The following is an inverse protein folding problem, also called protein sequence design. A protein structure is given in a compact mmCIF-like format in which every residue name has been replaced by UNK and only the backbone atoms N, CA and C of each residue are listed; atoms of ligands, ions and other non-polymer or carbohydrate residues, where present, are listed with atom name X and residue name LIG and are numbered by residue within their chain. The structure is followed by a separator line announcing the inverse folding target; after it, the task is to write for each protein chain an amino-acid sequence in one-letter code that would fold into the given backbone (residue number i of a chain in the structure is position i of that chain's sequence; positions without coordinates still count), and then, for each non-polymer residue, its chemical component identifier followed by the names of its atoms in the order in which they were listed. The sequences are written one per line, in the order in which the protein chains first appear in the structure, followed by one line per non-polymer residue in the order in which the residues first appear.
data_IF_395073940941
#
_entry.id   IF_395073940941
#
_cell.length_a   1.000
_cell.length_b   1.000
_cell.length_c   1.000
_cell.angle_alpha   90.00
_cell.angle_beta   90.00
_cell.angle_gamma   90.00
#
_symmetry.space_group_name_H-M   'P 1'
#
loop_
_entity.id
_entity.type
_entity.pdbx_description
1 polymer ?
#
# COMPACT_ATOMS: atom_id res chain seq x y z
N UNK A 1 -35.97 -13.73 47.23
CA UNK A 1 -34.21 -14.68 47.22
C UNK A 1 -33.43 -14.12 45.89
N UNK A 2 -33.26 -15.04 44.68
CA UNK A 2 -32.59 -14.32 43.57
C UNK A 2 -32.49 -12.95 42.77
N UNK A 3 -33.38 -12.29 43.01
CA UNK A 3 -33.34 -11.15 42.41
C UNK A 3 -32.63 -10.31 43.79
N UNK A 4 -32.38 -10.45 45.09
CA UNK A 4 -31.77 -9.71 45.66
C UNK A 4 -30.14 -9.88 45.88
N UNK A 5 -29.98 -11.11 45.30
CA UNK A 5 -28.88 -11.59 45.09
C UNK A 5 -27.89 -11.15 44.23
N UNK A 6 -28.33 -10.90 42.89
CA UNK A 6 -27.86 -10.81 42.04
C UNK A 6 -27.79 -9.10 42.01
N UNK A 7 -28.81 -8.21 42.61
CA UNK A 7 -28.61 -6.79 42.67
C UNK A 7 -27.12 -6.60 44.09
N UNK A 8 -27.38 -7.48 44.84
CA UNK A 8 -25.98 -7.51 46.11
C UNK A 8 -24.86 -7.48 44.71
N UNK A 9 -24.98 -8.45 43.86
CA UNK A 9 -23.53 -9.00 43.14
C UNK A 9 -23.33 -7.98 42.19
N UNK A 10 -24.01 -7.67 41.88
CA UNK A 10 -23.92 -6.38 40.98
C UNK A 10 -23.07 -4.75 41.70
N UNK A 11 -23.35 -4.62 42.69
CA UNK A 11 -23.40 -3.82 43.85
C UNK A 11 -22.15 -3.84 43.88
N UNK A 12 -21.85 -4.77 44.49
CA UNK A 12 -20.07 -5.71 45.10
C UNK A 12 -19.14 -5.43 44.09
N UNK A 13 -19.62 -5.74 42.38
CA UNK A 13 -18.71 -5.69 41.73
C UNK A 13 -18.62 -4.45 41.18
N UNK A 14 -20.06 -3.29 41.06
CA UNK A 14 -19.17 -1.97 41.04
C UNK A 14 -18.52 -0.95 42.12
N UNK A 15 -18.44 -1.41 43.68
CA UNK A 15 -17.60 -0.95 44.82
C UNK A 15 -16.07 -1.33 44.05
N UNK A 16 -15.86 -2.98 43.25
CA UNK A 16 -14.59 -2.96 43.22
C UNK A 16 -13.85 -2.30 42.11
N UNK A 17 -14.78 -1.94 41.28
CA UNK A 17 -14.04 -0.89 39.97
C UNK A 17 -13.54 0.26 40.59
N UNK A 18 -14.20 0.75 41.65
CA UNK A 18 -14.25 2.29 42.32
C UNK A 18 -12.84 2.59 43.24
N UNK A 19 -12.55 0.97 43.88
CA UNK A 19 -11.29 0.85 44.34
C UNK A 19 -10.25 0.43 43.93
N UNK A 20 -9.73 0.82 42.43
CA UNK A 20 -8.69 0.88 41.66
C UNK A 20 -8.39 1.67 40.94
N UNK A 21 -8.88 2.96 41.45
CA UNK A 21 -8.56 4.05 40.91
C UNK A 21 -7.85 4.56 42.45
N UNK A 22 -7.80 4.44 43.60
CA UNK A 22 -6.73 4.79 45.03
C UNK A 22 -5.46 5.40 44.56
N UNK A 23 -4.75 6.90 44.79
CA UNK A 23 -3.93 7.42 44.16
C UNK A 23 -2.96 6.80 45.25
N UNK A 24 -2.08 5.96 45.15
CA UNK A 24 -1.33 5.57 46.45
C UNK A 24 -0.35 6.58 46.47
N UNK A 25 -0.57 7.94 47.70
CA UNK A 25 0.50 8.19 48.18
C UNK A 25 1.68 7.77 48.46
N UNK A 26 2.95 7.69 47.89
CA UNK A 26 3.93 7.27 48.96
C UNK A 26 4.38 8.07 49.95
N UNK A 27 4.72 8.32 50.99
CA UNK A 27 4.93 8.83 52.34
C UNK A 27 6.00 9.50 52.28
N UNK A 28 7.47 9.13 50.93
CA UNK A 28 8.48 9.89 51.14
C UNK A 28 8.36 10.26 49.59
N UNK A 29 7.93 11.89 50.12
CA UNK A 29 7.98 12.87 49.03
C UNK A 29 9.46 13.19 48.05
N UNK A 30 9.89 12.13 47.50
CA UNK A 30 10.87 12.78 46.00
C UNK A 30 10.34 12.60 44.92
N UNK A 31 9.56 13.98 44.39
CA UNK A 31 8.65 13.93 42.87
C UNK A 31 9.99 13.07 42.08
N UNK A 32 10.24 12.59 41.43
CA UNK A 32 10.84 11.93 40.04
C UNK A 32 11.10 10.99 39.55
N UNK A 33 10.42 9.74 40.26
CA UNK A 33 9.54 8.60 39.87
C UNK A 33 8.82 8.37 39.00
N UNK A 34 8.11 9.30 38.09
CA UNK A 34 7.42 9.14 36.79
C UNK A 34 8.55 9.15 35.51
N UNK A 35 9.54 8.85 35.27
CA UNK A 35 10.20 9.05 34.19
C UNK A 35 10.61 7.74 33.75
N UNK A 36 10.31 6.52 34.55
CA UNK A 36 11.27 5.51 34.36
C UNK A 36 10.11 4.43 34.34
N UNK A 37 8.80 4.88 34.17
CA UNK A 37 7.67 4.01 34.08
C UNK A 37 7.52 3.76 32.31
N UNK A 38 7.84 2.35 32.04
CA UNK A 38 7.34 2.09 30.29
C UNK A 38 5.86 2.51 30.41
N UNK A 39 5.51 2.52 29.30
CA UNK A 39 3.81 2.95 28.46
C UNK A 39 3.74 1.30 28.00
N UNK A 40 3.10 1.10 28.59
CA UNK A 40 2.67 -0.46 27.60
C UNK A 40 1.49 -0.24 26.88
N UNK A 41 1.64 -0.51 25.32
CA UNK A 41 0.49 -0.38 24.50
C UNK A 41 0.37 -2.34 24.06
N UNK A 42 -1.01 -2.59 24.06
CA UNK A 42 -1.26 -3.59 23.67
C UNK A 42 -2.19 -3.96 22.33
N UNK A 43 -1.26 -5.09 21.76
CA UNK A 43 -1.42 -5.05 19.84
C UNK A 43 -2.05 -6.03 19.63
N UNK A 44 -2.61 -6.37 18.67
CA UNK A 44 -2.76 -7.42 18.19
C UNK A 44 -1.32 -8.26 17.68
N UNK A 45 -1.63 -9.44 17.11
CA UNK A 45 -0.21 -10.25 16.35
C UNK A 45 0.30 -9.33 15.15
N UNK A 46 1.95 -8.98 15.37
CA UNK A 46 2.25 -8.36 14.23
C UNK A 46 2.68 -8.70 12.71
N UNK A 47 2.67 -8.62 11.94
CA UNK A 47 2.41 -9.53 10.80
C UNK A 47 4.51 -9.53 10.12
N UNK A 48 4.86 -8.90 11.19
CA UNK A 48 6.49 -8.55 10.57
C UNK A 48 7.23 -7.73 9.56
N UNK A 49 6.30 -7.21 9.16
CA UNK A 49 6.64 -6.42 8.04
C UNK A 49 6.84 -4.78 7.82
N UNK A 50 7.39 -4.72 9.12
CA UNK A 50 8.65 -3.29 9.45
C UNK A 50 8.93 -2.35 8.94
N UNK A 51 8.23 -2.09 7.13
CA UNK A 51 9.00 -1.38 6.55
C UNK A 51 7.57 0.06 5.92
N UNK A 52 8.23 1.02 5.92
CA UNK A 52 7.63 2.18 5.19
C UNK A 52 7.12 1.77 4.01
N UNK A 53 7.72 0.50 3.19
CA UNK A 53 6.91 0.31 1.90
C UNK A 53 6.11 -0.61 1.91
N UNK A 54 6.32 -1.71 2.52
CA UNK A 54 5.36 -2.95 2.46
C UNK A 54 4.53 -3.30 3.81
N UNK A 55 4.74 -2.41 4.78
CA UNK A 55 3.69 -2.51 6.01
C UNK A 55 2.00 -2.91 5.53
N UNK A 56 1.51 -3.48 6.11
CA UNK A 56 0.36 -3.81 5.25
C UNK A 56 -0.73 -3.40 6.91
N UNK A 57 -0.09 -3.74 8.07
CA UNK A 57 -1.38 -3.69 8.97
C UNK A 57 -0.83 -2.39 10.04
N UNK A 58 -2.01 -1.88 10.55
CA UNK A 58 -1.67 -0.31 11.24
C UNK A 58 -0.61 -0.86 12.43
N UNK A 59 -0.07 -1.91 12.78
CA UNK A 59 0.48 -2.32 14.22
C UNK A 59 1.92 -2.38 13.91
N UNK A 60 1.82 -2.73 12.52
CA UNK A 60 3.19 -2.59 11.71
C UNK A 60 3.75 -1.12 11.68
N UNK A 61 2.67 -0.45 11.16
CA UNK A 61 2.75 0.83 10.77
C UNK A 61 3.61 1.27 11.77
N UNK A 62 2.77 1.53 13.24
CA UNK A 62 3.05 2.21 14.47
C UNK A 62 4.49 1.95 14.85
N UNK A 63 5.22 0.39 14.54
CA UNK A 63 6.39 0.75 14.73
C UNK A 63 6.83 0.92 14.06
N UNK A 64 7.64 1.06 12.33
CA UNK A 64 8.30 1.42 11.75
C UNK A 64 8.45 3.49 11.66
N UNK A 65 6.83 3.88 12.44
CA UNK A 65 6.63 5.24 12.47
C UNK A 65 7.72 5.74 13.44
N UNK A 66 7.61 4.95 14.41
CA UNK A 66 8.79 5.47 15.17
C UNK A 66 10.20 5.20 15.03
N UNK A 67 10.55 4.64 14.21
CA UNK A 67 12.21 4.39 13.79
C UNK A 67 12.22 4.68 12.47
N UNK A 68 11.43 5.40 11.78
CA UNK A 68 11.49 5.94 10.60
C UNK A 68 11.06 7.59 10.41
N UNK A 69 12.43 8.21 9.58
CA UNK A 69 11.79 9.75 9.07
C UNK A 69 10.59 10.12 8.15
N UNK A 70 9.25 10.87 8.97
CA UNK A 70 8.58 11.40 7.50
C UNK A 70 8.62 12.57 7.13
N UNK A 71 8.47 12.62 5.90
CA UNK A 71 8.77 14.47 5.38
C UNK A 71 7.77 15.61 5.76
N UNK A 72 6.64 14.89 5.80
CA UNK A 72 5.94 16.25 6.63
C UNK A 72 4.97 15.46 7.60
N UNK A 73 4.92 16.13 9.02
CA UNK A 73 3.73 15.57 9.56
C UNK A 73 2.60 16.42 9.93
N UNK A 74 1.45 16.44 10.93
CA UNK A 74 -0.06 16.52 10.95
C UNK A 74 0.04 16.60 12.00
N UNK A 75 -0.44 17.53 12.57
CA UNK A 75 -1.63 17.98 13.74
C UNK A 75 -2.52 17.13 14.26
N UNK A 76 -2.98 17.58 15.13
CA UNK A 76 -3.84 16.38 15.82
C UNK A 76 -4.96 16.39 15.32
N UNK A 77 -5.52 16.86 14.50
CA UNK A 77 -6.50 17.13 13.70
C UNK A 77 -6.13 16.53 12.29
N UNK A 78 -5.17 15.97 12.13
CA UNK A 78 -4.85 15.60 10.61
C UNK A 78 -3.96 16.73 9.76
N UNK A 79 -4.38 17.80 10.13
CA UNK A 79 -3.81 19.25 9.14
C UNK A 79 -2.51 18.86 8.96
N UNK A 80 -1.71 18.94 7.95
CA UNK A 80 -0.58 18.59 7.41
C UNK A 80 0.39 20.17 8.01
N UNK A 81 1.00 19.64 8.64
CA UNK A 81 2.43 20.88 8.97
C UNK A 81 3.40 21.52 7.84
N UNK A 82 2.66 22.83 7.22
CA UNK A 82 3.72 23.17 6.11
C UNK A 82 5.22 23.91 6.54
N UNK A 83 5.11 24.22 7.61
CA UNK A 83 6.82 24.83 7.87
C UNK A 83 7.26 24.60 9.07
N UNK A 84 7.60 22.98 9.29
CA UNK A 84 8.12 21.98 10.30
C UNK A 84 9.31 22.42 10.57
N UNK A 85 10.06 23.17 10.24
CA UNK A 85 11.46 23.46 10.15
C UNK A 85 11.31 24.25 11.40
N UNK A 86 10.71 25.66 11.40
CA UNK A 86 10.38 26.55 12.15
C UNK A 86 9.61 26.61 13.14
N UNK A 87 8.47 25.95 12.70
CA UNK A 87 7.29 25.43 13.80
C UNK A 87 6.15 26.16 13.28
N UNK A 88 5.11 25.37 13.50
CA UNK A 88 3.36 26.24 13.30
C UNK A 88 2.82 25.52 14.58
N UNK A 89 2.40 26.62 15.24
CA UNK A 89 1.72 26.46 16.03
C UNK A 89 0.04 26.44 15.66
N UNK A 90 -0.98 25.39 16.10
CA UNK A 90 -2.13 25.23 16.22
C UNK A 90 -3.19 25.26 17.26
N UNK A 91 -3.95 26.00 17.63
CA UNK A 91 -4.97 25.54 18.88
C UNK A 91 -6.08 24.30 18.22
N UNK A 92 -5.50 23.53 19.53
CA UNK A 92 -6.49 22.26 20.32
C UNK A 92 -6.80 22.34 21.48
N UNK A 93 -8.24 21.96 20.84
CA UNK A 93 -9.60 22.55 22.25
C UNK A 93 -8.87 23.57 23.29
N UNK A 94 -9.07 24.34 22.59
CA UNK A 94 -8.11 25.91 23.76
C UNK A 94 -6.82 25.95 24.32
N UNK A 95 -5.77 24.95 23.94
CA UNK A 95 -4.59 24.51 23.72
C UNK A 95 -3.44 24.98 22.62
N UNK A 96 -2.58 26.06 22.84
CA UNK A 96 -1.93 26.02 21.56
C UNK A 96 -0.94 24.81 21.68
N UNK A 97 -0.74 24.06 20.41
CA UNK A 97 0.73 23.40 20.64
C UNK A 97 1.10 23.51 19.47
N UNK A 98 3.12 23.69 19.74
CA UNK A 98 3.30 23.91 17.98
C UNK A 98 4.32 22.57 17.54
N UNK A 99 4.23 22.61 16.33
CA UNK A 99 4.48 21.56 15.71
C UNK A 99 5.57 21.65 15.01
N UNK A 100 6.29 20.73 14.91
CA UNK A 100 7.83 20.83 14.34
C UNK A 100 7.98 19.41 13.61
N UNK A 101 9.26 19.13 12.54
CA UNK A 101 8.87 18.34 11.29
C UNK A 101 10.41 18.52 10.72
N UNK A 102 11.03 17.61 10.05
CA UNK A 102 12.00 17.44 9.10
C UNK A 102 11.92 18.51 7.95
N UNK A 103 11.00 18.71 7.86
CA UNK A 103 10.90 19.32 6.31
C UNK A 103 10.14 20.68 6.07
N UNK A 104 9.61 21.99 5.13
CA UNK A 104 9.08 22.54 4.94
C UNK A 104 8.24 22.06 3.47
N UNK A 105 6.53 22.34 2.92
CA UNK A 105 6.27 22.57 2.15
C UNK A 105 5.79 23.69 1.68
N UNK A 106 6.01 24.25 0.47
CA UNK A 106 5.30 25.63 -0.39
C UNK A 106 4.58 24.87 -1.30
N UNK A 107 3.43 25.20 -1.65
CA UNK A 107 2.39 24.25 -2.75
C UNK A 107 2.52 25.96 -3.67
N UNK A 108 2.87 25.55 -4.68
CA UNK A 108 3.11 27.13 -5.55
C UNK A 108 1.85 26.51 -6.97
N UNK A 109 0.95 27.14 -7.04
CA UNK A 109 0.12 26.83 -8.35
C UNK A 109 0.17 27.93 -9.24
N UNK A 110 0.83 27.14 -10.76
CA UNK A 110 0.79 27.81 -12.18
C UNK A 110 -0.09 28.31 -12.79
N UNK A 111 -0.01 29.74 -13.40
CA UNK A 111 -0.72 29.82 -14.60
C UNK A 111 -1.35 28.84 -16.01
N UNK A 112 -0.50 27.47 -16.13
CA UNK A 112 -0.52 27.05 -17.00
C UNK A 112 -1.26 25.59 -16.27
N UNK A 113 -1.53 26.05 -14.60
CA UNK A 113 -2.25 25.03 -14.48
C UNK A 113 -1.44 23.71 -13.51
N UNK A 114 0.07 23.98 -13.48
CA UNK A 114 0.50 22.78 -12.94
C UNK A 114 0.96 23.50 -11.45
N UNK A 115 1.30 22.23 -10.82
CA UNK A 115 1.79 22.91 -9.36
C UNK A 115 3.19 22.13 -8.72
N UNK A 116 3.62 23.09 -7.93
CA UNK A 116 5.03 22.89 -7.50
C UNK A 116 4.73 22.26 -5.68
N UNK A 117 5.23 21.36 -5.54
CA UNK A 117 4.83 21.46 -4.40
C UNK A 117 6.69 21.43 -3.82
N UNK A 118 7.06 22.83 -3.32
CA UNK A 118 8.83 22.96 -2.88
C UNK A 118 9.21 22.44 -1.62
N UNK A 119 9.80 21.67 -1.28
CA UNK A 119 10.35 20.94 -0.41
C UNK A 119 11.98 21.18 -0.04
N UNK A 120 11.97 22.01 1.93
CA UNK A 120 12.66 21.83 2.26
C UNK A 120 13.14 21.33 3.32
N UNK A 121 14.55 20.08 3.42
CA UNK A 121 14.74 19.83 4.55
C UNK A 121 15.61 20.87 5.74
N UNK A 122 15.82 20.13 6.68
CA UNK A 122 16.97 20.25 7.83
C UNK A 122 17.91 19.62 7.47
N UNK A 123 19.43 20.45 7.39
CA UNK A 123 20.11 19.74 7.37
C UNK A 123 21.17 19.36 8.51
N UNK A 124 20.66 19.09 9.63
CA UNK A 124 20.86 18.52 10.63
C UNK A 124 20.85 17.04 10.98
N UNK A 125 19.28 16.63 10.04
CA UNK A 125 19.43 15.20 10.11
C UNK A 125 20.18 13.83 10.18
N UNK A 126 20.63 13.30 11.07
CA UNK A 126 21.44 12.03 10.49
C UNK A 126 20.52 10.58 10.56
N UNK A 127 20.59 9.66 10.03
CA UNK A 127 20.37 7.73 9.80
C UNK A 127 21.16 7.53 11.75
N UNK A 128 20.74 6.34 12.05
CA UNK A 128 21.08 5.63 12.83
C UNK A 128 22.50 5.18 12.99
N UNK A 129 23.47 5.13 12.02
CA UNK A 129 25.01 5.04 12.03
C UNK A 129 25.13 6.37 11.49
N UNK A 130 24.38 7.21 11.65
CA UNK A 130 25.39 8.63 12.06
C UNK A 130 25.84 9.21 10.38
N UNK A 131 25.33 8.99 9.13
CA UNK A 131 25.22 9.51 8.11
C UNK A 131 24.28 10.52 7.48
N UNK A 132 24.14 11.61 7.05
CA UNK A 132 23.20 12.44 6.86
C UNK A 132 22.21 11.82 6.28
N UNK A 133 21.09 12.37 6.47
CA UNK A 133 20.17 11.98 4.93
C UNK A 133 19.54 13.70 4.89
N UNK A 134 19.92 12.81 3.07
CA UNK A 134 19.49 14.01 1.97
C UNK A 134 18.83 14.13 1.46
N UNK A 135 18.10 14.86 0.65
CA UNK A 135 17.19 15.07 -0.65
C UNK A 135 17.02 13.45 -1.13
N UNK A 136 18.31 13.30 -1.84
CA UNK A 136 18.57 11.82 -2.72
C UNK A 136 17.84 10.47 -2.05
N UNK A 137 17.93 10.75 -0.30
CA UNK A 137 17.58 9.58 0.11
C UNK A 137 15.73 9.75 0.33
N UNK A 138 15.18 10.75 -0.17
CA UNK A 138 13.86 11.06 -0.02
C UNK A 138 13.59 10.80 -1.71
N UNK A 139 14.08 11.49 -2.65
CA UNK A 139 13.98 11.08 -3.98
C UNK A 139 13.67 9.39 -4.60
N UNK A 140 14.93 8.68 -3.68
CA UNK A 140 15.39 7.36 -3.81
C UNK A 140 13.84 6.62 -3.73
N UNK A 141 13.17 7.14 -1.99
CA UNK A 141 12.22 6.68 -1.58
C UNK A 141 10.80 6.59 -2.66
N UNK A 142 10.77 8.02 -3.32
CA UNK A 142 9.62 8.32 -4.33
C UNK A 142 10.10 7.14 -5.01
N UNK A 143 10.98 6.78 -5.99
CA UNK A 143 11.49 6.25 -7.14
C UNK A 143 11.33 4.89 -6.65
N UNK A 144 11.30 4.32 -5.62
CA UNK A 144 10.94 2.67 -4.56
C UNK A 144 9.77 2.94 -4.67
N UNK A 145 8.29 3.78 -4.33
CA UNK A 145 7.14 3.78 -4.49
C UNK A 145 6.35 3.89 -5.88
N UNK A 146 7.18 4.49 -6.84
CA UNK A 146 6.88 4.46 -8.48
C UNK A 146 7.14 3.43 -9.36
N UNK A 147 8.02 2.33 -8.82
CA UNK A 147 9.12 1.59 -9.57
C UNK A 147 7.28 0.60 -9.92
N UNK A 148 7.21 0.54 -11.30
CA UNK A 148 6.82 -0.63 -12.23
C UNK A 148 6.04 -1.73 -10.97
N UNK A 149 6.96 -2.34 -10.00
CA UNK A 149 6.97 -3.61 -9.91
C UNK A 149 6.41 -3.71 -8.20
N UNK A 150 6.20 -2.17 -7.95
CA UNK A 150 6.05 -1.63 -6.52
C UNK A 150 4.46 -2.41 -6.43
N UNK A 151 4.45 -3.66 -5.44
CA UNK A 151 3.63 -3.98 -5.06
C UNK A 151 2.81 -4.33 -3.47
N UNK A 152 3.46 -2.93 -2.96
CA UNK A 152 3.13 -2.42 -1.71
C UNK A 152 1.97 -1.60 -1.79
N UNK A 153 1.41 -0.61 -0.51
CA UNK A 153 0.17 -0.49 -0.70
C UNK A 153 -0.06 0.77 -0.80
N UNK A 154 1.43 1.81 -0.79
CA UNK A 154 1.16 3.40 -1.61
C UNK A 154 0.67 3.28 -3.32
N UNK A 155 -0.35 4.27 -3.57
CA UNK A 155 -0.25 4.64 -4.44
C UNK A 155 0.22 5.81 -5.00
N UNK A 156 1.30 6.58 -4.87
CA UNK A 156 1.90 7.56 -5.22
C UNK A 156 2.54 7.25 -6.77
N UNK A 157 2.58 6.54 -7.25
CA UNK A 157 2.88 6.19 -8.81
C UNK A 157 1.14 6.82 -9.76
N UNK A 158 -0.08 6.81 -9.21
CA UNK A 158 -1.32 7.17 -9.45
C UNK A 158 -1.03 8.58 -9.72
N UNK A 159 -0.96 9.69 -8.30
CA UNK A 159 -0.33 10.98 -8.64
C UNK A 159 0.07 11.33 -9.87
N UNK A 160 -0.87 12.65 -10.43
CA UNK A 160 -0.33 13.07 -11.62
C UNK A 160 1.18 13.87 -11.41
N UNK A 161 2.21 13.52 -11.25
CA UNK A 161 3.05 13.92 -11.39
C UNK A 161 3.78 13.61 -12.36
N UNK A 162 4.61 15.19 -13.19
CA UNK A 162 5.14 15.40 -14.72
C UNK A 162 6.06 14.29 -15.20
N UNK A 163 5.84 13.84 -16.17
CA UNK A 163 6.63 12.60 -16.67
C UNK A 163 6.47 11.23 -15.81
N UNK A 164 5.52 10.91 -14.84
CA UNK A 164 5.48 9.81 -14.16
C UNK A 164 4.75 8.41 -15.59
N UNK A 165 4.05 8.99 -16.21
CA UNK A 165 3.36 8.08 -17.40
C UNK A 165 4.41 7.65 -18.30
N UNK A 166 5.09 8.56 -18.71
CA UNK A 166 6.81 8.70 -19.74
C UNK A 166 7.46 7.32 -18.86
N UNK A 167 7.77 7.91 -17.61
CA UNK A 167 8.34 6.54 -16.50
C UNK A 167 8.07 5.08 -16.62
N UNK A 168 7.03 5.23 -16.25
CA UNK A 168 6.05 3.93 -16.37
C UNK A 168 6.23 2.96 -17.40
N UNK A 169 6.41 4.24 -18.97
CA UNK A 169 5.67 3.38 -20.36
C UNK A 169 6.39 2.09 -20.32
N UNK A 170 6.38 0.95 -21.00
CA UNK A 170 7.65 0.09 -21.42
C UNK A 170 7.75 -0.86 -20.25
N UNK A 171 7.14 -0.53 -19.26
CA UNK A 171 8.05 -1.23 -17.73
C UNK A 171 6.23 -2.17 -17.79
N UNK A 172 6.57 -3.25 -17.01
CA UNK A 172 5.82 -4.26 -17.00
C UNK A 172 6.54 -5.19 -15.97
N UNK A 173 5.47 -6.04 -15.63
CA UNK A 173 5.83 -7.64 -14.65
C UNK A 173 5.82 -8.45 -15.92
N UNK A 174 7.35 -9.31 -15.85
CA UNK A 174 7.14 -10.85 -16.28
C UNK A 174 5.44 -11.18 -16.91
N UNK A 175 4.83 -11.43 -15.77
CA UNK A 175 3.72 -11.89 -15.80
C UNK A 175 2.78 -11.30 -16.91
N UNK A 176 2.23 -10.09 -16.42
CA UNK A 176 2.18 -8.87 -17.40
C UNK A 176 2.30 -9.10 -18.49
N UNK A 177 3.44 -9.23 -19.36
CA UNK A 177 4.12 -8.69 -20.25
C UNK A 177 4.21 -10.08 -20.98
N UNK A 178 4.19 -11.38 -20.57
CA UNK A 178 3.82 -12.89 -21.27
C UNK A 178 2.50 -12.92 -21.52
N UNK A 179 1.46 -12.35 -20.94
CA UNK A 179 0.23 -12.75 -20.87
C UNK A 179 0.02 -11.55 -22.19
N UNK A 180 0.39 -10.28 -22.53
CA UNK A 180 -0.06 -9.71 -23.20
C UNK A 180 0.61 -9.64 -25.05
N UNK A 181 2.21 -10.73 -24.72
CA UNK A 181 2.58 -10.89 -26.29
C UNK A 181 2.12 -12.58 -26.36
N UNK A 182 0.67 -12.99 -25.67
CA UNK A 182 0.22 -14.14 -26.42
C UNK A 182 0.94 -15.40 -26.41
N UNK A 183 0.06 -16.49 -26.41
CA UNK A 183 0.73 -17.86 -26.45
C UNK A 183 1.91 -18.11 -27.51
N UNK A 184 1.26 -17.58 -28.52
CA UNK A 184 2.02 -17.41 -29.94
C UNK A 184 3.06 -17.05 -29.98
N UNK A 185 3.31 -16.17 -29.19
CA UNK A 185 4.47 -14.88 -29.31
C UNK A 185 6.02 -15.70 -29.62
N UNK A 186 6.58 -15.06 -30.93
CA UNK A 186 8.28 -15.92 -31.11
C UNK A 186 9.27 -14.73 -30.70
N UNK A 187 8.79 -13.91 -30.62
CA UNK A 187 9.69 -12.81 -29.75
C UNK A 187 10.10 -13.17 -28.52
N UNK A 188 11.73 -12.96 -28.15
CA UNK A 188 12.01 -14.29 -26.69
C UNK A 188 12.95 -12.58 -26.42
N UNK A 189 12.64 -11.32 -26.55
CA UNK A 189 13.76 -10.14 -26.66
C UNK A 189 13.86 -9.89 -25.29
N UNK A 190 12.27 -10.00 -24.38
CA UNK A 190 12.70 -9.39 -23.29
C UNK A 190 12.44 -10.34 -21.86
N UNK A 191 12.35 -12.04 -22.80
CA UNK A 191 12.10 -13.02 -21.98
C UNK A 191 12.57 -14.50 -22.61
N UNK A 192 12.93 -15.66 -21.52
CA UNK A 192 12.87 -16.72 -22.57
C UNK A 192 11.81 -17.84 -22.92
N UNK A 193 12.06 -18.21 -24.22
CA UNK A 193 11.67 -19.26 -24.24
C UNK A 193 10.35 -20.25 -23.40
N UNK A 194 11.44 -20.65 -22.72
CA UNK A 194 11.49 -21.48 -21.52
C UNK A 194 10.01 -20.67 -20.30
N UNK A 195 10.66 -19.76 -20.32
CA UNK A 195 9.32 -18.00 -19.23
C UNK A 195 8.32 -18.48 -19.95
N UNK A 196 8.29 -18.19 -21.21
CA UNK A 196 6.51 -17.96 -21.71
C UNK A 196 5.86 -19.50 -21.56
N UNK A 197 6.98 -20.60 -22.32
CA UNK A 197 6.27 -21.79 -22.23
C UNK A 197 5.88 -22.22 -20.76
N UNK A 198 6.47 -22.00 -19.60
CA UNK A 198 6.15 -21.91 -18.08
C UNK A 198 4.89 -21.48 -17.65
N UNK A 199 4.95 -20.31 -17.84
CA UNK A 199 3.92 -19.01 -18.02
C UNK A 199 2.48 -19.84 -18.60
N UNK A 200 2.84 -20.38 -20.01
CA UNK A 200 1.22 -20.28 -19.91
C UNK A 200 0.87 -22.12 -19.95
N UNK A 201 1.98 -23.29 -19.77
CA UNK A 201 2.02 -24.15 -18.71
C UNK A 201 0.89 -23.93 -17.21
N UNK A 202 1.63 -23.08 -16.31
CA UNK A 202 0.68 -22.20 -15.39
C UNK A 202 -0.68 -21.94 -15.44
N UNK A 203 -0.78 -21.36 -16.86
CA UNK A 203 -2.06 -21.10 -16.90
C UNK A 203 -3.10 -22.03 -17.08
N UNK A 204 -2.90 -22.70 -17.78
CA UNK A 204 -3.38 -24.01 -18.28
C UNK A 204 -4.00 -24.67 -17.19
N UNK A 205 -2.66 -24.88 -15.84
CA UNK A 205 -3.37 -25.94 -15.07
C UNK A 205 -3.39 -25.28 -13.53
N UNK A 206 -3.77 -24.12 -13.62
CA UNK A 206 -4.11 -23.41 -12.93
C UNK A 206 -5.25 -22.14 -12.57
N UNK A 207 -5.02 -20.81 -13.53
CA UNK A 207 -5.80 -19.94 -13.45
C UNK A 207 -7.33 -20.47 -14.56
N UNK A 208 -6.63 -21.56 -15.54
CA UNK A 208 -8.04 -22.19 -16.31
C UNK A 208 -8.61 -22.59 -14.92
N UNK A 209 -8.65 -24.12 -14.32
CA UNK A 209 -9.15 -24.64 -13.49
C UNK A 209 -9.69 -23.61 -12.47
N UNK A 210 -9.04 -22.49 -11.96
CA UNK A 210 -9.72 -21.62 -10.89
C UNK A 210 -10.73 -20.86 -11.33
N UNK A 211 -10.62 -20.32 -12.88
CA UNK A 211 -12.06 -19.82 -13.64
C UNK A 211 -12.82 -20.94 -13.73
N UNK A 212 -13.00 -22.23 -14.22
CA UNK A 212 -13.93 -23.24 -13.99
C UNK A 212 -14.52 -23.20 -13.05
N UNK A 213 -13.92 -23.25 -11.37
CA UNK A 213 -14.72 -23.42 -10.42
C UNK A 213 -15.35 -21.99 -9.94
N UNK A 214 -15.19 -21.25 -10.37
CA UNK A 214 -16.03 -20.15 -10.49
C UNK A 214 -17.48 -20.46 -11.08
N UNK A 215 -17.34 -20.59 -12.37
CA UNK A 215 -18.37 -21.53 -13.20
C UNK A 215 -19.03 -22.32 -12.33
N UNK A 216 -18.43 -23.31 -12.21
CA UNK A 216 -19.61 -24.37 -11.45
C UNK A 216 -19.99 -23.55 -10.37
N UNK A 217 -19.37 -22.71 -9.04
CA UNK A 217 -19.97 -22.47 -8.19
C UNK A 217 -21.18 -21.99 -8.67
N UNK A 218 -20.93 -21.11 -9.79
CA UNK A 218 -22.58 -20.07 -10.59
C UNK A 218 -23.55 -21.20 -10.60
N UNK A 219 -23.32 -22.37 -11.51
CA UNK A 219 -24.51 -23.32 -11.98
C UNK A 219 -24.87 -24.02 -10.36
N UNK A 220 -24.24 -24.61 -9.40
CA UNK A 220 -24.41 -25.03 -8.29
C UNK A 220 -25.39 -24.25 -7.45
N UNK A 221 -25.29 -22.76 -7.40
CA UNK A 221 -25.58 -22.01 -6.71
C UNK A 221 -27.33 -21.49 -7.60
N UNK A 222 -27.58 -21.87 -9.00
CA UNK A 222 -28.45 -21.75 -10.02
C UNK A 222 -28.15 -20.44 -10.43
N UNK A 223 -27.60 -19.51 -10.38
CA UNK A 223 -27.57 -18.06 -11.08
C UNK A 223 -27.05 -18.45 -12.30
N UNK A 224 -26.47 -19.60 -13.00
CA UNK A 224 -26.26 -19.40 -14.25
C UNK A 224 -26.66 -21.12 -15.19
N UNK A 225 -26.53 -21.41 -16.38
CA UNK A 225 -26.95 -22.94 -17.08
C UNK A 225 -25.20 -22.81 -17.39
N UNK A 226 -25.16 -24.28 -17.27
CA UNK A 226 -23.74 -24.87 -17.61
C UNK A 226 -23.67 -24.23 -19.09
N UNK A 227 -21.98 -23.99 -19.51
CA UNK A 227 -21.81 -23.57 -20.66
C UNK A 227 -21.76 -21.91 -20.90
N UNK A 228 -22.64 -21.17 -19.78
CA UNK A 228 -23.16 -20.10 -20.10
C UNK A 228 -21.76 -18.87 -19.21
N UNK A 229 -20.78 -19.19 -19.45
CA UNK A 229 -19.62 -18.35 -19.47
C UNK A 229 -19.55 -16.84 -18.81
N UNK A 230 -19.78 -16.31 -19.90
CA UNK A 230 -20.38 -14.71 -20.16
C UNK A 230 -21.10 -14.26 -18.66
N UNK A 231 -21.98 -15.19 -18.58
CA UNK A 231 -23.18 -15.06 -17.55
C UNK A 231 -22.37 -14.75 -16.37
N UNK A 232 -21.67 -16.04 -16.14
CA UNK A 232 -20.70 -16.39 -14.79
C UNK A 232 -19.85 -15.65 -14.37
N UNK A 233 -19.07 -15.10 -15.48
CA UNK A 233 -18.43 -14.05 -15.00
C UNK A 233 -18.76 -12.66 -14.70
N UNK A 234 -19.71 -12.22 -15.28
CA UNK A 234 -20.85 -10.84 -14.37
C UNK A 234 -21.33 -11.15 -13.21
N UNK A 235 -21.73 -12.19 -12.94
CA UNK A 235 -22.01 -12.27 -11.73
C UNK A 235 -20.97 -12.14 -10.82
N UNK A 236 -20.19 -12.21 -11.26
CA UNK A 236 -18.28 -12.03 -10.12
C UNK A 236 -17.92 -10.57 -10.80
N UNK A 237 -18.42 -9.89 -11.08
CA UNK A 237 -18.28 -8.22 -11.45
C UNK A 237 -17.09 -8.37 -12.78
N UNK A 238 -16.88 -9.42 -13.58
CA UNK A 238 -16.03 -9.38 -15.09
C UNK A 238 -17.41 -8.99 -16.20
N UNK A 239 -17.39 -7.70 -16.52
CA UNK A 239 -18.47 -7.14 -17.54
C UNK A 239 -17.88 -7.32 -18.76
N UNK A 240 -18.18 -7.58 -19.77
CA UNK A 240 -18.11 -7.39 -21.30
C UNK A 240 -17.39 -8.65 -21.95
N UNK A 241 -17.37 -10.02 -21.29
CA UNK A 241 -17.07 -10.97 -22.38
C UNK A 241 -18.17 -11.28 -23.20
N UNK A 242 -17.47 -11.69 -24.30
CA UNK A 242 -18.49 -12.40 -25.49
C UNK A 242 -19.41 -13.01 -24.95
N UNK A 243 -20.72 -13.09 -25.58
CA UNK A 243 -21.50 -14.74 -25.04
C UNK A 243 -20.88 -15.88 -25.48
N UNK A 244 -20.15 -16.08 -26.40
CA UNK A 244 -19.78 -17.50 -26.84
C UNK A 244 -18.10 -17.26 -26.52
N UNK A 245 -18.01 -16.40 -25.08
CA UNK A 245 -16.92 -16.43 -24.62
C UNK A 245 -15.78 -18.10 -24.04
N UNK A 246 -15.13 -18.00 -24.43
CA UNK A 246 -14.46 -19.32 -23.74
C UNK A 246 -13.81 -19.58 -22.32
N UNK A 247 -13.71 -20.29 -21.52
CA UNK A 247 -12.91 -20.13 -20.08
C UNK A 247 -11.70 -20.06 -19.98
N UNK A 248 -11.29 -19.49 -21.17
CA UNK A 248 -9.73 -19.16 -21.02
C UNK A 248 -9.88 -17.95 -20.97
N UNK A 249 -10.85 -17.44 -22.42
CA UNK A 249 -11.43 -15.85 -22.29
C UNK A 249 -11.72 -15.24 -20.60
N UNK A 250 -12.18 -16.24 -20.19
CA UNK A 250 -12.48 -15.39 -18.73
C UNK A 250 -11.59 -15.62 -17.83
N UNK A 251 -10.98 -16.68 -17.75
CA UNK A 251 -9.10 -17.02 -17.06
C UNK A 251 -8.52 -15.68 -17.46
N UNK A 252 -8.24 -15.39 -18.66
CA UNK A 252 -7.57 -13.76 -19.22
C UNK A 252 -8.14 -12.55 -18.74
N UNK A 253 -9.18 -12.61 -18.40
CA UNK A 253 -10.23 -11.68 -17.85
C UNK A 253 -9.60 -11.52 -16.31
N UNK A 254 -9.85 -12.30 -15.71
CA UNK A 254 -9.49 -12.41 -14.28
C UNK A 254 -8.37 -11.99 -14.02
N UNK A 255 -6.97 -12.76 -15.28
CA UNK A 255 -5.32 -12.01 -15.16
C UNK A 255 -5.34 -10.54 -15.61
N UNK A 256 -6.35 -9.89 -16.26
CA UNK A 256 -6.02 -8.63 -16.70
C UNK A 256 -6.40 -7.38 -15.44
N UNK A 257 -7.92 -7.96 -15.23
CA UNK A 257 -8.87 -7.25 -13.63
C UNK A 257 -7.69 -7.05 -12.93
N UNK A 258 -6.95 -8.28 -12.09
CA UNK A 258 -6.19 -8.17 -11.26
C UNK A 258 -4.23 -7.82 -11.40
N UNK A 259 -4.19 -7.62 -12.88
CA UNK A 259 -2.65 -7.46 -13.19
C UNK A 259 -1.52 -8.48 -13.21
N UNK A 260 -2.69 -9.59 -13.13
CA UNK A 260 -1.48 -11.11 -13.33
C UNK A 260 -0.72 -10.92 -11.59
N UNK A 261 -1.91 -10.51 -10.64
CA UNK A 261 -0.97 -11.20 -9.23
C UNK A 261 -1.85 -11.70 -8.65
N UNK A 262 -1.14 -13.14 -9.01
CA UNK A 262 -1.63 -14.03 -8.61
C UNK A 262 -2.75 -14.65 -7.16
N UNK A 263 -1.75 -14.01 -6.18
CA UNK A 263 -2.50 -13.63 -4.66
C UNK A 263 -3.26 -12.61 -4.78
N UNK A 264 -3.64 -11.69 -5.47
CA UNK A 264 -4.61 -10.75 -5.35
C UNK A 264 -5.62 -11.58 -6.07
N UNK A 265 -5.56 -12.21 -6.94
CA UNK A 265 -6.63 -12.68 -7.72
C UNK A 265 -7.06 -13.79 -6.88
N UNK A 266 -6.64 -15.06 -5.85
CA UNK A 266 -6.97 -16.00 -4.96
C UNK A 266 -7.51 -15.22 -3.65
N UNK A 267 -7.04 -14.09 -3.38
CA UNK A 267 -7.92 -13.72 -2.42
C UNK A 267 -9.51 -12.81 -2.59
N UNK A 268 -9.56 -12.02 -3.99
CA UNK A 268 -10.81 -10.95 -4.15
C UNK A 268 -11.68 -11.83 -4.50
N UNK A 269 -11.24 -13.31 -5.23
CA UNK A 269 -12.18 -13.79 -6.51
C UNK A 269 -12.70 -14.61 -5.34
N UNK A 270 -11.96 -15.25 -4.26
CA UNK A 270 -12.43 -16.15 -3.56
C UNK A 270 -12.95 -17.61 -3.67
N UNK A 271 -11.95 -18.13 -4.55
CA UNK A 271 -12.72 -19.45 -5.53
C UNK A 271 -11.85 -20.43 -3.47
N UNK A 272 -12.33 -21.74 -3.74
CA UNK A 272 -11.79 -22.93 -2.93
C UNK A 272 -11.00 -23.64 -3.21
N UNK A 273 -10.17 -23.39 -4.53
CA UNK A 273 -9.14 -24.14 -5.19
C UNK A 273 -8.14 -22.50 -5.44
N UNK A 274 -6.94 -22.90 -4.47
CA UNK A 274 -6.00 -22.02 -4.02
C UNK A 274 -5.22 -22.02 -5.16
N UNK A 275 -4.27 -20.94 -6.29
CA UNK A 275 -3.88 -20.85 -7.33
C UNK A 275 -2.40 -21.40 -6.73
N UNK A 276 -1.87 -20.86 -5.55
CA UNK A 276 -1.07 -21.31 -4.84
C UNK A 276 -0.41 -22.79 -4.90
N UNK A 277 -1.56 -23.94 -4.65
CA UNK A 277 -1.13 -24.86 -4.96
C UNK A 277 -1.05 -25.52 -5.78
N UNK A 278 -1.68 -24.84 -7.03
CA UNK A 278 -1.91 -25.74 -8.56
C UNK A 278 -0.94 -24.99 -9.64
N UNK A 279 0.10 -23.94 -9.08
CA UNK A 279 1.34 -22.98 -9.93
C UNK A 279 2.26 -23.64 -9.54
N UNK A 280 3.27 -23.56 -9.97
CA UNK A 280 4.66 -23.80 -9.97
C UNK A 280 5.11 -21.97 -8.82
N UNK A 281 5.97 -22.19 -8.23
CA UNK A 281 6.17 -21.54 -6.70
C UNK A 281 6.88 -19.96 -7.35
N UNK A 282 7.57 -20.28 -8.20
CA UNK A 282 8.02 -19.47 -9.02
C UNK A 282 7.40 -18.02 -10.41
N UNK A 283 6.30 -19.39 -10.60
CA UNK A 283 5.67 -18.80 -11.32
C UNK A 283 4.11 -17.43 -10.57
N UNK A 284 4.04 -17.89 -9.45
CA UNK A 284 3.01 -17.68 -8.72
C UNK A 284 3.78 -17.03 -7.91
N UNK A 285 4.85 -16.34 -7.29
CA UNK A 285 5.29 -15.35 -6.56
C UNK A 285 6.22 -14.68 -7.55
N UNK A 286 6.97 -14.83 -8.30
CA UNK A 286 8.09 -14.40 -8.89
C UNK A 286 7.99 -13.54 -10.20
N UNK A 287 6.86 -14.21 -11.46
CA UNK A 287 6.44 -13.32 -12.50
C UNK A 287 5.78 -12.25 -12.20
N UNK A 288 4.65 -12.11 -11.26
CA UNK A 288 4.06 -10.65 -10.78
C UNK A 288 5.47 -9.71 -10.58
N UNK A 289 6.06 -10.01 -9.94
CA UNK A 289 7.02 -9.04 -9.30
C UNK A 289 8.38 -9.16 -10.08
N UNK A 290 8.65 -10.09 -10.85
CA UNK A 290 9.47 -9.64 -12.11
C UNK A 290 9.82 -8.51 -12.84
N UNK A 291 10.14 -7.20 -12.88
CA UNK A 291 10.38 -6.26 -13.96
C UNK A 291 10.67 -6.64 -15.14
N UNK A 292 9.81 -6.52 -16.34
CA UNK A 292 10.40 -6.49 -17.47
C UNK A 292 10.55 -5.02 -18.30
N UNK A 293 11.15 -4.16 -19.12
CA UNK A 293 11.50 -3.51 -19.78
C UNK A 293 10.97 -3.27 -21.31
N UNK A 294 9.60 -3.49 -21.56
CA UNK A 294 9.55 -4.12 -22.98
C UNK A 294 9.16 -2.82 -23.94
N UNK A 295 10.02 -1.64 -23.83
CA UNK A 295 9.61 -0.31 -24.11
C UNK A 295 10.52 0.90 -24.62
N UNK A 296 9.96 1.90 -25.21
CA UNK A 296 11.31 3.53 -24.45
C UNK A 296 10.76 3.99 -23.39
N UNK A 297 11.02 3.56 -21.65
CA UNK A 297 10.30 4.47 -20.90
C UNK A 297 11.48 5.77 -20.73
N UNK A 298 11.18 6.66 -20.23
CA UNK A 298 12.13 7.78 -19.93
C UNK A 298 12.97 7.38 -18.95
N UNK A 299 14.17 8.05 -18.62
CA UNK A 299 15.29 7.77 -17.29
C UNK A 299 14.81 7.88 -15.55
N UNK A 300 14.22 9.36 -16.18
CA UNK A 300 13.41 9.88 -14.67
C UNK A 300 11.79 10.33 -14.88
N UNK A 301 11.73 10.68 -14.33
CA UNK A 301 10.50 11.18 -13.58
C UNK A 301 10.62 12.97 -13.63
N UNK A 302 9.98 13.21 -14.54
CA UNK A 302 10.80 14.69 -14.94
C UNK A 302 10.26 15.76 -13.75
N UNK A 303 8.90 15.75 -13.05
CA UNK A 303 8.08 16.40 -12.18
C UNK A 303 9.19 16.53 -10.84
N UNK A 304 10.01 15.05 -10.74
CA UNK A 304 10.72 15.32 -9.24
C UNK A 304 12.00 15.50 -9.33
N UNK A 305 12.14 16.86 -9.18
CA UNK A 305 13.43 17.74 -9.08
C UNK A 305 14.25 17.66 -7.87
N UNK A 306 15.75 17.68 -7.84
CA UNK A 306 16.67 17.99 -6.87
C UNK A 306 16.62 19.35 -6.91
N UNK A 307 16.45 20.17 -6.31
CA UNK A 307 17.01 21.86 -6.30
C UNK A 307 18.24 22.45 -5.30
N UNK A 308 18.62 21.25 -4.53
CA UNK A 308 19.76 20.96 -3.21
C UNK A 308 20.00 20.22 -2.71
N UNK A 309 20.95 19.74 -1.88
CA UNK A 309 21.43 18.86 -1.31
C UNK A 309 20.28 18.27 -0.11
N UNK A 310 19.42 19.69 0.15
CA UNK A 310 18.47 19.33 1.52
C UNK A 310 17.05 20.15 0.72
N UNK A 311 16.87 20.05 -0.71
CA UNK A 311 15.69 20.19 -1.55
C UNK A 311 15.48 19.43 -2.71
N UNK A 312 14.06 20.03 -2.81
CA UNK A 312 13.36 19.18 -4.22
C UNK A 312 12.05 20.33 -4.71
N UNK A 313 12.01 20.03 -5.80
CA UNK A 313 10.53 20.62 -6.26
C UNK A 313 9.82 19.06 -6.39
N UNK A 314 8.58 18.97 -6.49
CA UNK A 314 7.42 17.91 -7.08
C UNK A 314 6.39 18.71 -8.16
N UNK A 315 6.67 18.32 -9.11
CA UNK A 315 5.87 19.30 -10.19
C UNK A 315 4.37 18.25 -10.90
N UNK A 316 3.10 18.81 -10.45
CA UNK A 316 2.27 17.62 -10.98
C UNK A 316 1.62 18.25 -11.88
N UNK A 317 1.18 18.22 -12.87
CA UNK A 317 0.31 18.42 -13.87
C UNK A 317 -0.92 19.15 -13.89
N UNK A 318 -1.75 18.89 -12.81
CA UNK A 318 -2.59 19.42 -12.38
C UNK A 318 -2.80 19.63 -10.85
N UNK A 319 -3.79 20.11 -9.98
CA UNK A 319 -4.33 20.27 -9.09
C UNK A 319 -4.92 19.05 -8.52
N UNK A 320 -3.89 18.34 -7.36
CA UNK A 320 -4.40 17.28 -6.72
C UNK A 320 -4.90 17.43 -5.23
N UNK A 321 -5.80 17.48 -4.29
CA UNK A 321 -6.26 17.86 -3.14
C UNK A 321 -5.54 16.61 -2.54
N UNK A 322 -5.09 15.41 -2.70
CA UNK A 322 -5.10 14.36 -2.15
C UNK A 322 -3.56 14.13 -2.04
N UNK A 323 -2.98 15.01 -3.38
CA UNK A 323 -1.21 14.45 -3.51
C UNK A 323 -0.40 14.86 -1.87
N UNK A 324 -0.56 15.95 -0.78
CA UNK A 324 -0.06 16.13 0.13
C UNK A 324 -0.42 15.30 1.25
N UNK A 325 -0.88 13.96 1.20
CA UNK A 325 -1.24 12.99 1.94
C UNK A 325 -0.39 11.31 1.22
#
# INVERSE_FOLDING_TARGET
MKRALALILSLVMCVGLFTACGEQKNPDGNGDESKDTPLVVGYSAFNQKFSPFFSETEYDQDVWVMTSLVLLNSDRQGQIIMKGIEGETHNYNGTDYTYYGPADCEIVQKDDGTVDYNFKMREDLVFSDGEKVTIDDVIFSMYVLCDPTYDGNSTLYAAPIQGMAAYRAGMTTLAKALAAAGRDNADFTYWTEEQQTKFWDNFDKGLVPFAEGIVAACVEGGLNKEGEIAGAAANWGFEGLAEDATIQDFAMAIGNQYGWVFSAMEKEVGNSDALSTMMDADVYNDYPTTGVKTGESADSITGIKKTGDYSMTVTLDKVDATAIY
#
